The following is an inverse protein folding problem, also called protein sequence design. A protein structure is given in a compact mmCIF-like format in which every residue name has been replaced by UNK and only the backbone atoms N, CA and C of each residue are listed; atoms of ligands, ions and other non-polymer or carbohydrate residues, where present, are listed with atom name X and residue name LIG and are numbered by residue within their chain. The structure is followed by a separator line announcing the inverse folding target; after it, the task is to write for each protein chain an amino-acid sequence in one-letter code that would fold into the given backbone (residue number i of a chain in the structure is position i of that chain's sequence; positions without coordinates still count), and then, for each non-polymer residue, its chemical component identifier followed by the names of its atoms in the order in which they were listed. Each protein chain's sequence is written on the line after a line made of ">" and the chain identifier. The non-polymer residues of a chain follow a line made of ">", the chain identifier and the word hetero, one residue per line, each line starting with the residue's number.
data_IF_733940661256
#
_entry.id   IF_733940661256
#
_cell.length_a   1.000
_cell.length_b   1.000
_cell.length_c   1.000
_cell.angle_alpha   90.00
_cell.angle_beta   90.00
_cell.angle_gamma   90.00
#
_symmetry.space_group_name_H-M   'P 1'
#
loop_
_entity.id
_entity.type
_entity.pdbx_description
1 polymer ?
#
# COMPACT_ATOMS: atom_id res chain seq x y z
N UNK A 1 2.58 7.98 -9.11
CA UNK A 1 4.06 8.09 -8.79
C UNK A 1 5.27 9.08 -8.62
N UNK A 2 5.40 9.05 -10.42
CA UNK A 2 6.26 9.80 -10.39
C UNK A 2 5.63 11.53 -10.49
N UNK A 3 4.63 12.07 -10.94
CA UNK A 3 3.72 13.36 -10.58
C UNK A 3 3.71 14.03 -8.95
N UNK A 4 3.82 12.37 -8.43
CA UNK A 4 3.45 13.06 -7.17
C UNK A 4 5.06 13.04 -6.03
N UNK A 5 6.16 12.30 -6.78
CA UNK A 5 7.49 13.06 -6.33
C UNK A 5 8.16 13.93 -7.03
N UNK A 6 7.77 14.66 -8.46
CA UNK A 6 7.61 15.75 -8.93
C UNK A 6 7.08 16.74 -8.13
N UNK A 7 6.35 16.93 -7.57
CA UNK A 7 4.58 17.50 -6.84
C UNK A 7 5.55 17.62 -5.54
N UNK A 8 6.60 16.78 -4.91
CA UNK A 8 6.78 16.76 -3.39
C UNK A 8 8.02 17.17 -3.62
N UNK A 9 8.76 17.19 -4.48
CA UNK A 9 10.09 18.02 -4.89
C UNK A 9 9.80 19.70 -5.04
N UNK A 10 8.78 19.78 -5.06
CA UNK A 10 8.01 21.08 -6.12
C UNK A 10 7.83 22.10 -4.67
N UNK A 11 7.14 21.08 -3.63
CA UNK A 11 6.35 21.54 -2.38
C UNK A 11 7.62 21.50 -1.15
N UNK A 12 8.70 21.07 -1.53
CA UNK A 12 9.91 21.61 -0.85
C UNK A 12 10.60 22.39 -0.86
N UNK A 13 11.15 22.76 -2.04
CA UNK A 13 11.88 23.91 -2.69
C UNK A 13 10.77 25.10 -2.43
N UNK A 14 9.34 25.66 -2.19
CA UNK A 14 8.78 26.15 -1.54
C UNK A 14 8.68 26.89 -0.51
N UNK A 15 9.92 26.73 0.25
CA UNK A 15 10.21 27.16 1.82
C UNK A 15 11.55 27.44 2.03
N UNK A 16 12.51 27.83 0.57
CA UNK A 16 13.79 29.18 0.60
C UNK A 16 13.24 30.14 0.14
N UNK A 17 14.10 31.07 0.57
CA UNK A 17 13.27 32.71 0.59
C UNK A 17 13.09 32.95 -1.05
N UNK A 18 12.70 33.69 -1.54
CA UNK A 18 11.62 34.22 -2.66
C UNK A 18 12.49 34.66 -3.90
N UNK A 19 13.53 35.36 -3.06
CA UNK A 19 14.45 36.01 -4.16
C UNK A 19 15.45 34.89 -4.74
N UNK A 20 16.05 34.05 -3.84
CA UNK A 20 16.80 32.83 -4.32
C UNK A 20 16.62 31.91 -4.91
N UNK A 21 14.92 31.72 -5.18
CA UNK A 21 14.33 30.88 -5.62
C UNK A 21 13.88 31.07 -6.80
N UNK A 22 13.88 32.43 -7.03
CA UNK A 22 13.42 32.76 -8.74
C UNK A 22 15.20 32.90 -9.47
N UNK A 23 16.31 33.38 -9.01
CA UNK A 23 17.21 32.56 -9.53
C UNK A 23 18.09 31.31 -10.05
N UNK A 24 17.61 30.29 -9.23
CA UNK A 24 17.97 29.25 -9.13
C UNK A 24 16.70 28.31 -9.97
N UNK A 25 15.38 29.06 -10.32
CA UNK A 25 14.56 28.46 -11.10
C UNK A 25 15.20 28.97 -12.47
N UNK A 26 15.50 30.14 -12.70
CA UNK A 26 16.45 30.77 -13.76
C UNK A 26 17.23 30.24 -14.18
N UNK A 27 18.06 29.39 -13.35
CA UNK A 27 19.78 29.19 -13.49
C UNK A 27 19.30 27.04 -13.57
N UNK A 28 18.50 26.93 -13.55
CA UNK A 28 17.68 25.50 -14.16
C UNK A 28 16.88 25.57 -15.34
N UNK A 29 16.19 26.30 -15.53
CA UNK A 29 15.66 26.70 -16.78
C UNK A 29 16.81 26.94 -18.05
N UNK A 30 18.17 27.54 -17.34
CA UNK A 30 19.08 27.74 -18.62
C UNK A 30 20.23 26.43 -18.46
N UNK A 31 20.16 25.30 -17.76
CA UNK A 31 20.82 24.98 -17.78
C UNK A 31 20.47 23.42 -18.38
N UNK A 32 18.38 23.42 -19.07
CA UNK A 32 18.25 22.80 -19.71
C UNK A 32 18.62 23.08 -21.40
N UNK A 33 19.24 23.88 -21.62
CA UNK A 33 19.80 24.64 -23.09
C UNK A 33 21.23 23.92 -22.89
N UNK A 34 21.23 22.81 -24.56
CA UNK A 34 20.15 23.32 -25.57
C UNK A 34 19.73 21.91 -25.51
N UNK A 35 18.65 22.03 -26.25
CA UNK A 35 17.85 21.09 -26.47
C UNK A 35 17.93 20.89 -27.75
N UNK A 36 18.70 19.69 -28.51
CA UNK A 36 19.21 19.28 -29.15
C UNK A 36 18.27 19.72 -30.43
N UNK A 37 19.21 21.03 -31.36
CA UNK A 37 18.24 21.33 -32.32
C UNK A 37 17.70 20.89 -32.81
N UNK A 38 17.51 19.82 -33.41
CA UNK A 38 16.86 18.76 -34.04
C UNK A 38 15.25 18.27 -33.06
N UNK A 39 15.61 18.87 -31.67
CA UNK A 39 14.13 18.55 -30.71
C UNK A 39 13.75 19.78 -30.73
N UNK A 40 13.69 21.03 -31.24
CA UNK A 40 13.19 22.44 -31.14
C UNK A 40 12.39 21.99 -32.89
N UNK A 41 13.23 21.91 -33.79
CA UNK A 41 12.31 21.40 -35.19
C UNK A 41 10.78 20.28 -34.86
N UNK A 42 10.90 19.39 -33.98
CA UNK A 42 10.06 18.73 -33.76
C UNK A 42 9.03 19.19 -32.71
N UNK A 43 9.64 19.52 -31.92
CA UNK A 43 8.58 21.02 -30.91
C UNK A 43 7.35 21.67 -31.67
N UNK A 44 8.37 22.67 -33.08
CA UNK A 44 7.54 23.03 -33.23
C UNK A 44 6.34 22.95 -34.34
N UNK A 45 6.64 21.49 -34.58
CA UNK A 45 6.02 20.30 -35.88
C UNK A 45 5.41 19.28 -34.83
N UNK A 46 5.80 18.37 -33.96
CA UNK A 46 4.99 17.62 -33.72
C UNK A 46 5.56 16.99 -32.16
N UNK A 47 4.72 17.55 -31.19
CA UNK A 47 4.97 16.94 -29.93
C UNK A 47 5.27 15.58 -29.66
N UNK A 48 4.34 14.92 -29.86
CA UNK A 48 4.30 13.56 -30.20
C UNK A 48 5.75 12.39 -30.50
N UNK A 49 6.27 13.30 -31.39
CA UNK A 49 7.64 12.73 -31.92
C UNK A 49 8.50 13.15 -30.73
N UNK A 50 8.60 13.77 -30.13
CA UNK A 50 9.25 14.15 -29.05
C UNK A 50 9.30 12.86 -27.84
N UNK A 51 7.76 12.51 -27.53
CA UNK A 51 7.52 11.92 -26.89
C UNK A 51 7.88 9.94 -27.22
N UNK A 52 7.94 9.91 -28.34
CA UNK A 52 8.78 8.71 -29.05
C UNK A 52 9.80 8.65 -29.13
N UNK A 53 10.96 9.40 -28.61
CA UNK A 53 12.09 9.57 -28.64
C UNK A 53 13.13 9.32 -27.55
N UNK A 54 14.26 7.87 -27.48
CA UNK A 54 14.49 7.58 -26.11
C UNK A 54 15.05 8.66 -25.88
N UNK A 55 13.95 9.40 -24.82
CA UNK A 55 14.49 10.56 -23.70
C UNK A 55 14.21 9.90 -22.33
N UNK A 56 14.69 9.96 -21.14
CA UNK A 56 14.35 9.62 -20.09
C UNK A 56 13.22 10.54 -19.78
N UNK A 57 12.56 10.12 -18.71
CA UNK A 57 10.97 10.67 -17.72
C UNK A 57 11.32 11.80 -17.79
N UNK A 58 12.61 12.32 -17.54
CA UNK A 58 12.46 13.87 -16.77
C UNK A 58 12.93 14.96 -17.98
N UNK A 59 13.24 14.18 -19.28
CA UNK A 59 13.61 15.20 -20.59
C UNK A 59 11.84 15.30 -21.17
N UNK A 60 11.33 14.22 -21.38
CA UNK A 60 10.18 14.68 -21.28
C UNK A 60 9.38 15.65 -20.68
N UNK A 61 9.05 15.53 -19.60
CA UNK A 61 8.59 16.08 -18.39
C UNK A 61 9.07 17.85 -18.91
N UNK A 62 10.10 17.98 -18.88
CA UNK A 62 10.47 19.19 -19.45
C UNK A 62 10.48 20.03 -20.88
N UNK A 63 10.64 19.35 -21.44
CA UNK A 63 9.82 19.19 -23.49
C UNK A 63 8.37 19.18 -23.03
N UNK A 64 7.43 19.12 -22.63
CA UNK A 64 5.90 19.16 -22.08
C UNK A 64 6.35 20.62 -21.42
N UNK A 65 6.57 20.75 -20.31
CA UNK A 65 6.63 22.21 -19.30
C UNK A 65 7.13 23.08 -20.34
N UNK A 66 7.94 23.15 -21.16
CA UNK A 66 8.56 24.40 -21.96
C UNK A 66 7.15 24.65 -23.34
N UNK A 67 6.79 23.23 -23.65
CA UNK A 67 5.61 23.35 -24.75
C UNK A 67 4.75 24.17 -23.73
N UNK A 68 4.16 24.12 -22.55
CA UNK A 68 3.13 25.33 -21.93
C UNK A 68 3.81 26.59 -21.59
N UNK A 69 4.99 26.78 -21.19
CA UNK A 69 4.92 27.93 -21.20
C UNK A 69 5.37 28.99 -22.28
N UNK A 70 5.67 28.30 -24.24
CA UNK A 70 5.69 28.82 -24.86
C UNK A 70 4.86 29.31 -26.16
N UNK A 71 3.87 27.67 -26.03
CA UNK A 71 2.52 28.23 -26.69
C UNK A 71 1.57 27.83 -26.16
N UNK A 72 0.91 28.01 -25.10
CA UNK A 72 -0.23 27.43 -24.05
C UNK A 72 -1.60 27.20 -25.14
N UNK A 73 -1.71 28.32 -25.82
CA UNK A 73 -2.90 28.14 -26.82
C UNK A 73 -3.28 27.33 -27.96
N UNK A 74 -1.84 26.76 -27.91
CA UNK A 74 -1.97 25.89 -29.29
C UNK A 74 -2.19 24.36 -28.19
N UNK A 75 -2.13 23.96 -27.61
CA UNK A 75 -2.31 22.43 -26.87
C UNK A 75 -3.50 22.57 -26.36
N UNK A 76 -4.13 21.64 -27.96
CA UNK A 76 -5.59 21.54 -27.21
C UNK A 76 -5.81 20.18 -26.70
N UNK A 77 -7.12 20.04 -25.73
CA UNK A 77 -6.61 18.70 -25.17
C UNK A 77 -7.36 17.27 -26.16
N UNK A 78 -6.24 16.57 -25.16
CA UNK A 78 -6.19 15.32 -26.51
C UNK A 78 -4.96 15.51 -27.54
N UNK A 79 -4.29 16.62 -27.46
CA UNK A 79 -3.13 16.67 -28.10
C UNK A 79 -1.83 16.03 -28.34
N UNK A 80 -1.90 15.80 -26.75
CA UNK A 80 -0.63 14.77 -26.42
C UNK A 80 -1.28 13.60 -25.97
N UNK A 81 0.06 12.63 -25.75
CA UNK A 81 -0.71 11.06 -25.49
C UNK A 81 -1.04 10.91 -23.83
N UNK A 82 -2.46 10.48 -23.39
CA UNK A 82 -2.22 10.25 -22.22
C UNK A 82 -0.98 9.61 -21.25
N UNK A 83 -1.03 10.17 -20.32
CA UNK A 83 0.26 9.58 -19.57
C UNK A 83 -0.25 8.37 -19.03
N UNK A 84 -0.65 6.94 -19.61
CA UNK A 84 -0.29 5.76 -18.88
C UNK A 84 -0.08 5.62 -17.52
N UNK A 85 -0.95 5.04 -16.56
CA UNK A 85 -0.58 5.00 -15.07
C UNK A 85 0.18 3.41 -15.16
N UNK A 86 0.94 3.28 -13.81
CA UNK A 86 2.03 2.40 -14.04
C UNK A 86 0.63 1.43 -13.78
N UNK A 87 0.35 -0.03 -14.11
CA UNK A 87 -0.46 -1.22 -14.03
C UNK A 87 -0.81 -1.52 -12.81
N UNK A 88 -2.18 -1.81 -12.37
CA UNK A 88 -2.51 -2.87 -11.19
C UNK A 88 -2.21 -3.94 -11.70
N UNK A 89 -1.37 -4.83 -11.09
CA UNK A 89 -0.87 -6.03 -10.94
C UNK A 89 -1.24 -7.19 -10.01
N UNK A 90 -1.63 -6.51 -8.79
CA UNK A 90 -2.08 -7.45 -7.73
C UNK A 90 -3.42 -6.84 -7.66
N UNK A 91 -4.39 -8.03 -6.86
CA UNK A 91 -5.36 -7.13 -5.96
C UNK A 91 -6.06 -8.51 -5.05
N UNK A 92 -5.17 -7.87 -3.55
CA UNK A 92 -5.79 -9.04 -2.71
C UNK A 92 -7.09 -8.93 -2.15
N UNK A 93 -7.87 -9.77 -1.66
CA UNK A 93 -8.98 -9.66 -0.63
C UNK A 93 -8.77 -11.04 0.33
N UNK A 94 -9.42 -10.18 1.76
CA UNK A 94 -9.61 -11.69 2.47
C UNK A 94 -10.91 -11.35 2.98
N UNK A 95 -12.07 -12.45 3.29
CA UNK A 95 -13.54 -12.61 3.62
C UNK A 95 -13.31 -13.26 4.73
N UNK A 96 -14.15 -12.79 5.79
CA UNK A 96 -13.91 -12.89 7.54
C UNK A 96 -15.76 -12.74 7.42
N UNK A 97 -16.24 -14.19 8.17
CA UNK A 97 -17.56 -13.83 8.83
C UNK A 97 -17.73 -13.02 10.40
N UNK A 98 -18.41 -12.20 10.96
CA UNK A 98 -18.51 -11.42 11.54
C UNK A 98 -18.53 -11.76 12.98
N UNK A 99 -17.23 -11.67 14.34
CA UNK A 99 -17.30 -13.09 15.07
C UNK A 99 -16.15 -13.86 15.02
N UNK A 100 -15.73 -14.51 13.32
CA UNK A 100 -14.89 -15.65 13.12
C UNK A 100 -12.96 -15.01 13.47
N UNK A 101 -12.39 -16.01 13.58
CA UNK A 101 -10.57 -15.43 13.74
C UNK A 101 -9.90 -15.66 12.42
N UNK A 102 -10.45 -16.71 11.48
CA UNK A 102 -10.14 -16.73 10.59
C UNK A 102 -10.54 -16.60 8.81
N UNK A 103 -10.07 -16.18 8.26
CA UNK A 103 -10.84 -15.81 6.69
C UNK A 103 -11.54 -17.47 6.19
N UNK A 104 -12.54 -17.41 6.33
CA UNK A 104 -12.83 -18.26 5.02
C UNK A 104 -12.73 -18.58 3.95
N UNK A 105 -12.43 -17.58 3.26
CA UNK A 105 -11.83 -16.97 1.77
C UNK A 105 -10.52 -16.28 1.45
N UNK A 106 -9.64 -16.74 1.34
CA UNK A 106 -8.22 -15.87 0.67
C UNK A 106 -8.83 -15.62 -1.10
N UNK A 107 -8.22 -14.79 -1.61
CA UNK A 107 -8.66 -14.48 -3.10
C UNK A 107 -7.48 -13.28 -3.41
N UNK A 108 -6.51 -13.23 -4.47
CA UNK A 108 -6.02 -12.58 -5.30
C UNK A 108 -6.27 -12.41 -6.56
N UNK A 109 -6.50 -11.75 -7.13
CA UNK A 109 -6.68 -11.74 -8.66
C UNK A 109 -4.99 -10.90 -9.04
N UNK A 110 -4.45 -11.29 -10.21
CA UNK A 110 -2.98 -10.84 -10.54
C UNK A 110 -2.98 -11.14 -11.92
N UNK A 111 -2.34 -10.18 -12.76
CA UNK A 111 -1.54 -9.65 -13.82
C UNK A 111 -0.95 -10.75 -14.44
N UNK A 112 -1.67 -11.40 -15.86
CA UNK A 112 -0.14 -12.75 -16.03
C UNK A 112 -0.26 -13.87 -15.11
N UNK A 113 0.49 -15.24 -15.76
CA UNK A 113 0.54 -16.23 -15.05
C UNK A 113 0.82 -16.16 -13.34
N UNK A 114 0.08 -16.93 -12.91
CA UNK A 114 1.19 -17.08 -11.27
C UNK A 114 0.75 -18.54 -10.62
N UNK A 115 1.55 -18.54 -10.42
CA UNK A 115 1.44 -20.20 -9.17
C UNK A 115 0.27 -20.02 -8.10
N UNK A 116 -0.34 -21.36 -7.55
CA UNK A 116 -0.99 -21.08 -6.43
C UNK A 116 -0.16 -20.94 -5.33
N UNK A 117 -0.47 -20.48 -3.99
CA UNK A 117 0.17 -20.25 -2.65
C UNK A 117 -0.12 -21.75 -1.95
N UNK A 118 0.81 -22.57 -2.17
CA UNK A 118 0.04 -23.86 -1.43
C UNK A 118 0.55 -23.32 0.23
N UNK A 119 0.90 -22.16 0.88
CA UNK A 119 1.15 -21.76 2.04
C UNK A 119 -0.31 -21.06 2.82
N UNK A 120 -0.51 -20.61 1.72
CA UNK A 120 -1.91 -19.91 2.29
C UNK A 120 -3.23 -20.74 2.62
N UNK A 121 -3.64 -21.23 3.22
CA UNK A 121 -5.17 -22.10 3.45
C UNK A 121 -5.94 -21.62 2.75
N UNK A 122 -6.71 -22.00 2.31
CA UNK A 122 -8.13 -21.44 1.69
C UNK A 122 -8.16 -20.12 0.58
N UNK A 123 -7.20 -20.43 0.04
CA UNK A 123 -6.41 -19.06 -1.17
C UNK A 123 -6.58 -19.35 -2.26
N UNK A 124 -7.34 -18.97 -3.12
CA UNK A 124 -7.58 -18.89 -4.70
C UNK A 124 -6.87 -17.88 -5.49
N UNK A 125 -6.34 -17.80 -6.31
CA UNK A 125 -5.52 -17.18 -7.18
C UNK A 125 -5.61 -17.02 -8.54
N UNK A 126 -6.64 -16.23 -8.96
CA UNK A 126 -7.15 -15.86 -10.18
C UNK A 126 -6.12 -15.21 -11.30
N UNK A 127 -5.47 -15.69 -12.55
CA UNK A 127 -4.79 -15.17 -13.62
C UNK A 127 -5.80 -14.71 -14.13
N UNK A 128 -5.10 -13.08 -15.40
CA UNK A 128 -5.71 -12.82 -15.97
C UNK A 128 -4.65 -12.14 -17.25
N UNK A 129 -5.01 -12.15 -18.50
CA UNK A 129 -3.52 -11.71 -19.48
C UNK A 129 -3.94 -10.25 -19.46
N UNK A 130 -4.77 -10.24 -19.07
CA UNK A 130 -5.10 -8.70 -19.65
C UNK A 130 -5.92 -7.45 -18.17
N UNK A 131 -5.22 -6.10 -17.88
CA UNK A 131 -5.86 -5.65 -16.74
C UNK A 131 -7.01 -5.53 -16.63
N UNK A 132 -7.97 -4.90 -17.97
CA UNK A 132 -9.05 -4.76 -18.17
C UNK A 132 -9.52 -5.92 -17.38
N UNK A 133 -9.60 -7.29 -17.57
CA UNK A 133 -10.14 -8.74 -17.30
C UNK A 133 -10.02 -8.66 -15.66
N UNK A 134 -8.61 -8.39 -15.32
CA UNK A 134 -8.46 -8.62 -13.75
C UNK A 134 -9.07 -7.58 -13.17
N UNK A 135 -9.13 -6.32 -13.41
CA UNK A 135 -10.26 -5.19 -12.74
C UNK A 135 -12.02 -5.59 -12.88
N UNK A 136 -12.04 -6.43 -13.39
CA UNK A 136 -13.35 -6.86 -13.83
C UNK A 136 -13.85 -8.28 -12.89
N UNK A 137 -12.48 -8.73 -12.90
CA UNK A 137 -12.34 -10.36 -11.80
C UNK A 137 -12.40 -10.24 -10.26
N UNK A 138 -11.69 -8.75 -10.01
CA UNK A 138 -12.37 -8.47 -8.68
C UNK A 138 -13.57 -7.65 -8.12
N UNK A 139 -13.75 -7.04 -9.31
CA UNK A 139 -15.61 -6.51 -9.22
C UNK A 139 -16.81 -7.65 -9.11
N UNK A 140 -16.16 -8.59 -10.03
CA UNK A 140 -17.11 -9.54 -9.84
C UNK A 140 -17.01 -10.96 -8.56
N UNK A 141 -15.73 -10.81 -8.04
CA UNK A 141 -15.53 -11.62 -6.38
C UNK A 141 -16.39 -10.95 -5.42
N UNK A 142 -16.16 -9.30 -5.81
CA UNK A 142 -17.05 -8.36 -4.43
C UNK A 142 -18.61 -8.83 -4.67
N UNK A 143 -19.26 -8.85 -5.53
CA UNK A 143 -20.18 -9.26 -5.92
C UNK A 143 -20.70 -10.39 -5.78
N UNK A 144 -19.83 -10.92 -5.87
CA UNK A 144 -20.04 -13.24 -5.51
C UNK A 144 -20.47 -13.07 -4.38
N UNK A 145 -19.00 -12.60 -3.39
CA UNK A 145 -19.32 -12.92 -2.21
C UNK A 145 -20.33 -11.79 -1.49
N UNK A 146 -20.83 -10.55 -1.71
CA UNK A 146 -20.99 -9.22 -1.25
C UNK A 146 -21.49 -8.91 -0.19
N UNK A 147 -19.78 -8.21 0.31
CA UNK A 147 -19.62 -7.99 1.34
C UNK A 147 -20.67 -7.15 1.91
N UNK A 148 -20.81 -7.06 3.32
CA UNK A 148 -21.11 -5.66 4.32
C UNK A 148 -20.39 -4.45 4.65
N UNK A 149 -19.18 -5.09 4.78
CA UNK A 149 -18.37 -3.97 4.75
C UNK A 149 -16.85 -4.25 4.79
N UNK A 150 -15.92 -3.27 4.23
CA UNK A 150 -15.01 -3.16 3.07
C UNK A 150 -14.40 -2.50 4.36
N UNK A 151 -13.16 -3.11 4.55
CA UNK A 151 -12.32 -2.46 5.19
C UNK A 151 -10.94 -2.60 4.53
N UNK A 152 -10.35 -1.89 4.81
CA UNK A 152 -9.21 -1.43 4.06
C UNK A 152 -7.61 -0.79 4.70
N UNK A 153 -6.55 0.18 4.29
CA UNK A 153 -5.60 0.76 5.03
C UNK A 153 -5.43 1.69 3.71
N UNK A 154 -5.77 3.13 4.19
CA UNK A 154 -5.57 4.05 3.18
C UNK A 154 -5.88 3.97 1.94
N UNK A 155 -7.44 3.47 1.55
CA UNK A 155 -7.70 3.44 0.57
C UNK A 155 -8.37 4.19 -0.05
N UNK A 156 -8.84 5.23 0.92
CA UNK A 156 -9.40 6.81 0.10
C UNK A 156 -8.42 7.45 0.38
N UNK A 157 -7.42 7.15 0.18
CA UNK A 157 -5.91 8.11 -0.29
C UNK A 157 -5.01 7.69 -1.40
N UNK A 158 -5.78 6.25 -1.81
CA UNK A 158 -4.10 5.72 -2.33
C UNK A 158 -5.26 4.56 -3.34
N UNK A 159 -6.09 3.41 -3.07
CA UNK A 159 -6.44 2.35 -3.60
C UNK A 159 -7.55 2.62 -4.89
N UNK A 160 -8.66 3.14 -3.94
CA UNK A 160 -9.99 3.49 -4.94
C UNK A 160 -9.47 4.87 -6.00
N UNK A 161 -8.77 5.70 -5.44
CA UNK A 161 -8.47 6.38 -6.76
C UNK A 161 -7.54 5.69 -7.91
N UNK A 162 -6.31 5.32 -7.48
CA UNK A 162 -5.84 4.23 -8.20
C UNK A 162 -6.57 3.50 -9.10
N UNK A 163 -7.76 2.64 -8.79
CA UNK A 163 -8.34 1.42 -9.25
C UNK A 163 -9.13 2.23 -10.39
N UNK A 164 -10.37 3.36 -9.67
CA UNK A 164 -10.84 4.23 -10.84
C UNK A 164 -10.17 4.40 -12.00
N UNK A 165 -9.17 5.26 -11.83
CA UNK A 165 -8.40 5.80 -12.56
C UNK A 165 -8.07 4.42 -13.82
N UNK A 166 -7.27 3.24 -13.03
CA UNK A 166 -7.60 2.44 -14.23
C UNK A 166 -8.30 1.70 -14.72
N UNK A 167 -9.45 1.76 -14.42
CA UNK A 167 -10.57 1.33 -14.93
C UNK A 167 -11.17 2.31 -15.99
N UNK A 168 -10.92 3.67 -16.26
CA UNK A 168 -10.66 4.47 -16.90
C UNK A 168 -10.41 4.37 -17.95
N UNK A 169 -9.16 4.35 -17.59
CA UNK A 169 -7.43 4.28 -18.46
C UNK A 169 -7.88 2.75 -19.45
N UNK A 170 -8.21 1.93 -18.86
CA UNK A 170 -8.52 0.70 -19.78
C UNK A 170 -9.93 0.58 -20.30
N UNK A 171 -10.38 1.69 -20.64
CA UNK A 171 -12.08 1.44 -20.77
C UNK A 171 -13.23 0.84 -20.00
N UNK A 172 -12.86 0.55 -18.80
CA UNK A 172 -14.04 -0.67 -18.10
C UNK A 172 -14.79 0.19 -17.26
N UNK A 173 -14.72 1.33 -17.03
CA UNK A 173 -14.86 1.93 -15.66
C UNK A 173 -16.84 2.03 -15.65
N UNK A 174 -17.36 1.93 -16.31
CA UNK A 174 -18.92 1.60 -16.47
C UNK A 174 -18.99 0.15 -15.84
N UNK A 175 -18.28 -0.85 -16.20
CA UNK A 175 -18.28 -2.18 -15.98
C UNK A 175 -17.82 -2.33 -14.20
N UNK A 176 -16.57 -1.60 -13.93
CA UNK A 176 -15.56 -1.81 -12.91
C UNK A 176 -16.90 -0.97 -11.99
N UNK A 177 -17.62 -0.03 -12.26
CA UNK A 177 -18.15 0.49 -10.90
C UNK A 177 -19.81 -0.06 -10.66
N UNK A 178 -19.89 -1.42 -11.50
CA UNK A 178 -21.44 -2.48 -10.85
C UNK A 178 -20.70 -2.73 -9.86
N UNK A 179 -20.05 -2.17 -8.54
CA UNK A 179 -19.83 -2.89 -7.21
C UNK A 179 -20.83 -2.47 -5.95
N UNK A 180 -21.82 -1.87 -6.37
CA UNK A 180 -22.75 -1.47 -5.67
C UNK A 180 -23.78 -3.19 -5.37
N UNK A 181 -24.29 -2.89 -4.19
CA UNK A 181 -24.99 -3.88 -3.77
C UNK A 181 -26.82 -3.67 -4.48
N UNK A 182 -26.79 -2.22 -4.43
CA UNK A 182 -28.03 -1.52 -5.11
C UNK A 182 -28.04 -1.39 -6.99
N UNK A 183 -28.59 -1.86 -7.67
CA UNK A 183 -28.04 -2.07 -8.62
C UNK A 183 -28.86 -1.19 -9.08
N UNK A 184 -29.10 -0.42 -8.74
CA UNK A 184 -30.54 0.83 -9.27
C UNK A 184 -29.43 1.88 -9.15
N UNK A 185 -28.44 2.06 -8.47
CA UNK A 185 -27.64 3.28 -7.96
C UNK A 185 -26.23 2.66 -8.90
N UNK A 186 -26.09 3.91 -9.80
CA UNK A 186 -24.07 3.94 -10.06
C UNK A 186 -23.76 4.58 -9.13
N UNK A 187 -22.48 3.76 -8.92
CA UNK A 187 -21.47 3.96 -8.42
C UNK A 187 -20.85 5.15 -9.15
N UNK A 188 -19.63 5.95 -7.81
CA UNK A 188 -18.94 7.05 -8.49
C UNK A 188 -17.89 6.87 -7.67
N UNK A 189 -16.91 7.99 -7.87
CA UNK A 189 -16.21 8.54 -7.41
C UNK A 189 -16.29 9.40 -6.03
N UNK A 190 -16.36 9.70 -5.37
CA UNK A 190 -17.37 10.94 -4.36
C UNK A 190 -15.11 11.70 -4.17
N UNK A 191 -15.18 12.84 -4.37
CA UNK A 191 -14.46 13.67 -3.43
C UNK A 191 -14.86 14.08 -2.65
N UNK A 192 -14.37 14.55 -1.24
CA UNK A 192 -14.59 14.82 -0.24
C UNK A 192 -13.41 15.68 0.66
N UNK A 193 -13.33 16.59 0.77
CA UNK A 193 -12.67 17.30 1.52
C UNK A 193 -13.22 17.47 3.11
N UNK A 194 -12.32 16.85 4.37
CA UNK A 194 -12.46 16.89 5.32
C UNK A 194 -11.90 17.54 6.22
N UNK A 195 -12.14 18.78 7.11
CA UNK A 195 -11.09 19.66 8.21
C UNK A 195 -11.42 18.92 9.33
N UNK A 196 -10.47 18.58 10.38
CA UNK A 196 -10.42 18.16 11.43
C UNK A 196 -8.95 18.62 11.90
N UNK A 197 -8.56 18.46 13.79
CA UNK A 197 -7.62 18.95 14.19
C UNK A 197 -6.59 18.39 14.01
N UNK A 198 -6.15 17.36 13.15
CA UNK A 198 -5.17 17.02 12.13
C UNK A 198 -4.78 17.73 11.06
N UNK A 199 -5.48 18.73 10.79
CA UNK A 199 -5.42 18.94 9.25
C UNK A 199 -6.56 19.25 8.35
N UNK A 200 -6.39 19.34 7.28
CA UNK A 200 -7.53 19.37 6.39
C UNK A 200 -6.97 17.63 5.12
N UNK A 201 -8.03 16.75 5.17
CA UNK A 201 -7.57 15.39 4.27
C UNK A 201 -8.91 15.15 3.68
N UNK A 202 -8.15 14.91 2.33
CA UNK A 202 -9.39 14.69 1.44
C UNK A 202 -9.55 13.05 1.30
N UNK A 203 -10.64 12.43 1.18
CA UNK A 203 -11.59 11.42 0.76
C UNK A 203 -11.52 11.00 -0.18
N UNK A 204 -11.48 10.57 -1.27
CA UNK A 204 -11.42 10.03 -2.55
C UNK A 204 -12.04 8.46 -2.24
N UNK A 205 -13.40 7.85 -2.42
CA UNK A 205 -14.27 6.76 -2.17
C UNK A 205 -14.88 6.51 -3.45
N UNK A 206 -15.38 5.65 -3.84
CA UNK A 206 -16.12 5.05 -4.39
C UNK A 206 -17.46 4.55 -3.94
N UNK A 207 -18.35 5.15 -4.51
CA UNK A 207 -19.47 4.99 -3.01
C UNK A 207 -20.41 3.73 -3.83
N UNK A 208 -20.19 3.42 -2.71
CA UNK A 208 -20.97 1.46 -3.11
C UNK A 208 -22.72 1.55 -1.88
N UNK A 209 -23.17 1.99 -2.27
CA UNK A 209 -24.63 1.74 -1.32
C UNK A 209 -25.03 0.55 -1.22
N UNK A 210 -25.33 0.18 0.54
CA UNK A 210 -25.80 -1.09 0.93
C UNK A 210 -24.14 -2.04 1.33
N UNK A 211 -23.62 -1.39 1.18
CA UNK A 211 -21.75 -1.35 2.26
C UNK A 211 -21.55 -0.70 2.72
N UNK A 212 -20.71 -0.71 3.41
CA UNK A 212 -19.76 0.01 4.75
C UNK A 212 -18.26 -0.01 4.35
N UNK A 213 -17.51 1.00 4.62
CA UNK A 213 -16.31 0.87 3.88
C UNK A 213 -15.87 1.68 5.48
N UNK A 214 -14.57 1.31 5.90
CA UNK A 214 -14.08 1.71 6.37
C UNK A 214 -12.53 1.44 6.37
N UNK A 215 -11.76 2.97 6.28
CA UNK A 215 -10.44 2.81 5.99
C UNK A 215 -9.28 3.17 7.21
N UNK A 216 -8.63 2.62 7.67
CA UNK A 216 -7.85 2.26 9.30
C UNK A 216 -6.92 3.25 9.29
N UNK A 217 -6.18 3.65 8.43
CA UNK A 217 -5.48 5.02 7.98
C UNK A 217 -6.45 6.19 8.73
N UNK A 218 -7.51 6.48 8.25
CA UNK A 218 -8.08 7.39 8.93
C UNK A 218 -8.52 7.84 9.91
N UNK A 219 -8.84 6.63 10.47
CA UNK A 219 -9.50 6.15 12.20
C UNK A 219 -8.08 5.99 12.75
N UNK A 220 -6.85 5.88 12.74
CA UNK A 220 -6.00 5.82 13.78
C UNK A 220 -5.84 6.95 13.75
N UNK A 221 -5.53 7.79 12.51
CA UNK A 221 -5.38 9.53 12.71
C UNK A 221 -6.42 10.27 13.22
N UNK A 222 -7.41 9.86 13.61
CA UNK A 222 -8.19 10.28 14.38
C UNK A 222 -8.06 10.19 15.75
N UNK A 223 -7.93 9.09 16.25
CA UNK A 223 -8.09 8.41 17.28
C UNK A 223 -6.90 8.01 17.86
N UNK A 224 -6.29 7.77 17.69
CA UNK A 224 -4.61 7.57 18.24
C UNK A 224 -3.58 8.33 18.22
N UNK A 225 -2.93 8.89 18.76
CA UNK A 225 -1.77 9.56 18.61
C UNK A 225 -0.39 8.47 18.53
N UNK A 226 -0.03 8.71 17.30
CA UNK A 226 1.50 7.57 16.63
C UNK A 226 2.35 8.74 16.36
N UNK A 227 3.23 7.84 16.47
CA UNK A 227 4.53 8.87 16.05
C UNK A 227 4.49 8.41 14.67
N UNK A 228 3.97 7.19 13.92
CA UNK A 228 3.74 6.90 12.28
C UNK A 228 2.96 6.37 12.51
N UNK A 229 1.94 6.40 11.00
CA UNK A 229 0.84 5.70 10.64
C UNK A 229 1.04 5.08 9.49
N UNK A 230 2.17 4.53 9.02
CA UNK A 230 2.35 3.12 8.52
C UNK A 230 2.38 2.46 8.96
N UNK A 231 1.52 1.10 7.99
CA UNK A 231 0.57 -0.01 8.08
C UNK A 231 1.44 -0.95 9.33
N UNK A 232 3.28 -0.47 8.71
CA UNK A 232 4.32 -1.55 9.47
C UNK A 232 4.11 -1.33 11.25
N UNK A 233 4.15 -0.02 11.23
CA UNK A 233 4.45 0.74 12.84
C UNK A 233 2.86 0.42 13.28
N UNK A 234 1.75 0.81 12.83
CA UNK A 234 0.78 0.41 13.15
C UNK A 234 0.21 -1.05 13.81
N UNK A 235 0.78 -1.86 12.93
CA UNK A 235 0.77 -3.41 12.94
C UNK A 235 1.39 -3.77 14.54
N UNK A 236 2.61 -3.37 14.58
CA UNK A 236 3.93 -3.75 15.71
C UNK A 236 3.17 -3.10 16.68
N UNK A 237 2.37 -1.57 16.54
CA UNK A 237 2.25 -1.05 17.75
C UNK A 237 0.98 -1.80 18.89
N UNK A 238 -0.35 -2.38 17.86
CA UNK A 238 -1.22 -3.06 18.38
C UNK A 238 -1.22 -4.76 18.85
N UNK A 239 -0.14 -4.98 17.64
CA UNK A 239 -0.19 -6.38 17.13
C UNK A 239 1.45 -6.91 17.73
N UNK A 240 1.32 -6.79 19.65
CA UNK A 240 2.94 -6.84 20.32
C UNK A 240 2.33 -6.92 21.96
N UNK A 241 3.49 -7.52 22.62
CA UNK A 241 2.99 -7.51 23.97
C UNK A 241 4.25 -7.88 24.75
N UNK A 242 4.41 -7.61 26.14
CA UNK A 242 5.33 -8.02 27.20
C UNK A 242 5.88 -9.45 26.92
N UNK A 243 7.11 -10.24 26.66
CA UNK A 243 7.84 -11.01 27.13
C UNK A 243 7.45 -11.75 28.71
N UNK A 244 7.34 -12.44 29.02
CA UNK A 244 7.38 -13.42 30.76
C UNK A 244 8.46 -13.50 30.46
N UNK A 245 8.67 -15.22 29.80
CA UNK A 245 9.68 -15.84 29.79
C UNK A 245 10.32 -16.52 28.58
N UNK A 246 11.61 -16.45 28.30
CA UNK A 246 12.48 -16.84 27.18
C UNK A 246 13.35 -17.87 27.65
N UNK A 247 12.78 -19.09 26.53
CA UNK A 247 13.80 -20.43 27.07
C UNK A 247 14.35 -20.59 25.83
N UNK A 248 15.53 -20.91 25.54
CA UNK A 248 16.66 -21.32 24.44
C UNK A 248 16.64 -22.89 24.59
N UNK A 249 16.49 -23.77 23.63
CA UNK A 249 16.19 -24.67 23.44
C UNK A 249 17.50 -24.99 22.22
N UNK A 250 17.54 -26.05 22.08
CA UNK A 250 18.46 -26.91 20.19
C UNK A 250 17.69 -26.54 19.32
N UNK A 251 16.77 -26.36 19.17
CA UNK A 251 15.68 -26.15 17.97
C UNK A 251 15.15 -24.16 18.25
N UNK A 252 16.05 -23.26 19.10
CA UNK A 252 15.73 -21.58 19.22
C UNK A 252 14.84 -21.43 20.36
N UNK A 253 14.52 -20.00 20.17
CA UNK A 253 13.95 -19.30 21.71
C UNK A 253 12.49 -19.67 21.45
N UNK A 254 12.06 -20.09 22.68
CA UNK A 254 10.76 -19.60 22.84
C UNK A 254 10.51 -18.75 24.04
N UNK A 255 9.20 -18.13 23.59
CA UNK A 255 9.08 -17.14 24.76
C UNK A 255 7.27 -17.01 24.82
N UNK A 256 7.31 -16.82 26.34
CA UNK A 256 5.69 -16.76 26.82
C UNK A 256 5.21 -15.30 27.08
N UNK A 257 4.34 -15.31 26.43
CA UNK A 257 3.74 -13.75 26.39
C UNK A 257 1.94 -13.41 27.09
N UNK A 258 1.80 -12.54 27.39
CA UNK A 258 0.51 -12.37 28.30
C UNK A 258 -0.53 -12.57 26.98
N UNK A 259 -0.35 -12.03 25.65
CA UNK A 259 -1.76 -12.03 24.40
C UNK A 259 -0.13 -12.06 23.28
N UNK A 260 -1.25 -13.12 22.53
CA UNK A 260 -0.63 -13.72 21.37
C UNK A 260 -1.49 -13.39 20.58
N UNK A 261 -2.70 -12.72 20.64
CA UNK A 261 -3.94 -12.25 19.68
C UNK A 261 -3.30 -11.75 18.34
N UNK A 262 -3.70 -11.75 17.03
CA UNK A 262 -2.81 -11.61 15.60
C UNK A 262 -1.38 -11.95 15.38
N UNK A 263 -1.24 -12.84 16.60
CA UNK A 263 0.51 -13.23 15.35
C UNK A 263 -0.23 -14.54 15.50
N UNK A 264 0.25 -15.08 14.28
CA UNK A 264 0.26 -16.23 13.43
C UNK A 264 1.45 -17.27 13.06
N UNK A 265 1.31 -18.29 13.01
CA UNK A 265 2.71 -19.47 12.65
C UNK A 265 3.39 -18.82 11.26
N UNK A 266 4.65 -18.51 11.50
CA UNK A 266 5.47 -18.16 10.15
C UNK A 266 5.12 -16.80 9.93
N UNK A 267 4.56 -15.75 10.56
CA UNK A 267 4.80 -14.54 10.87
C UNK A 267 6.28 -14.14 11.28
N UNK A 268 6.73 -12.44 11.11
CA UNK A 268 7.57 -12.21 11.39
C UNK A 268 7.27 -11.16 12.73
N UNK A 269 8.23 -11.59 14.01
CA UNK A 269 8.43 -10.60 15.24
C UNK A 269 9.73 -9.20 14.88
N UNK A 270 9.91 -8.32 15.43
CA UNK A 270 10.29 -7.70 16.26
C UNK A 270 10.55 -7.36 17.63
N UNK A 271 11.80 -7.49 18.33
CA UNK A 271 12.14 -7.09 20.06
C UNK A 271 12.21 -5.97 20.03
N UNK A 272 11.84 -4.92 21.17
CA UNK A 272 12.40 -3.75 22.02
C UNK A 272 12.39 -3.91 22.97
N UNK A 273 13.72 -3.41 23.66
CA UNK A 273 14.12 -3.43 24.70
C UNK A 273 13.91 -2.26 25.55
N UNK A 274 13.02 -2.39 26.53
CA UNK A 274 12.07 -1.42 27.78
C UNK A 274 13.47 -0.73 28.94
N UNK A 275 14.31 0.20 28.55
CA UNK A 275 15.19 0.58 30.07
C UNK A 275 13.85 1.35 31.17
N UNK A 276 14.66 1.58 32.16
CA UNK A 276 14.05 2.46 33.08
C UNK A 276 14.15 3.87 32.99
N UNK A 277 14.69 4.51 31.75
CA UNK A 277 14.89 6.02 31.57
C UNK A 277 14.76 5.61 29.59
N UNK A 278 14.49 6.52 28.96
CA UNK A 278 13.78 6.65 27.82
C UNK A 278 14.30 5.95 26.47
N UNK A 279 15.40 5.18 27.01
CA UNK A 279 16.25 4.42 26.40
C UNK A 279 16.04 3.35 25.61
N UNK A 280 14.55 3.19 24.56
CA UNK A 280 13.89 2.24 24.21
C UNK A 280 14.58 1.84 22.80
N UNK A 281 15.08 0.94 22.99
CA UNK A 281 16.15 0.31 21.42
C UNK A 281 15.61 -1.09 20.90
N UNK A 282 15.80 -1.18 19.50
CA UNK A 282 15.03 -2.25 18.84
C UNK A 282 16.67 -2.99 19.24
N UNK A 283 16.26 -4.47 19.46
CA UNK A 283 16.70 -5.61 19.94
C UNK A 283 17.31 -5.91 18.10
N UNK A 284 18.83 -6.58 18.34
CA UNK A 284 19.32 -6.36 17.10
C UNK A 284 18.98 -5.50 15.48
N UNK A 285 19.21 -4.14 16.00
CA UNK A 285 18.33 -3.41 15.40
C UNK A 285 16.92 -3.45 14.61
N UNK A 286 17.17 -3.93 13.00
CA UNK A 286 15.99 -3.77 12.15
C UNK A 286 15.47 -5.70 12.13
N UNK A 287 16.33 -6.55 12.82
CA UNK A 287 16.39 -7.86 12.58
C UNK A 287 15.04 -8.31 12.77
N UNK A 288 14.14 -9.07 11.97
CA UNK A 288 13.06 -10.35 12.34
C UNK A 288 13.55 -10.80 12.09
N UNK A 289 12.27 -11.84 12.94
CA UNK A 289 12.66 -13.21 13.62
C UNK A 289 11.17 -14.25 13.06
N UNK A 290 11.70 -15.25 12.47
CA UNK A 290 10.35 -16.06 11.50
C UNK A 290 9.94 -16.53 13.20
N UNK A 291 8.56 -16.54 13.60
CA UNK A 291 8.21 -17.63 14.16
C UNK A 291 7.78 -19.12 13.64
N UNK A 292 8.28 -19.94 14.15
CA UNK A 292 8.10 -21.17 13.51
C UNK A 292 7.34 -22.19 14.06
N UNK A 293 6.57 -22.06 15.44
CA UNK A 293 5.46 -22.57 16.04
C UNK A 293 5.33 -21.58 17.28
N UNK A 294 4.13 -21.88 17.82
CA UNK A 294 2.64 -21.17 18.86
C UNK A 294 1.99 -21.66 19.31
N UNK A 295 1.75 -21.36 20.26
CA UNK A 295 0.51 -21.96 20.86
C UNK A 295 -0.38 -20.85 21.98
N UNK A 296 -0.98 -20.40 21.42
CA UNK A 296 -1.90 -18.90 21.75
C UNK A 296 -2.68 -19.30 23.31
N UNK A 297 -3.07 -20.62 23.42
CA UNK A 297 -4.16 -21.04 24.57
C UNK A 297 -2.77 -20.98 25.84
N UNK A 298 -1.72 -21.70 25.73
CA UNK A 298 -0.69 -21.19 26.59
C UNK A 298 -0.02 -20.48 26.76
N UNK A 299 0.07 -19.24 25.48
CA UNK A 299 0.32 -18.38 25.70
C UNK A 299 2.02 -18.38 25.14
N UNK A 300 2.58 -18.82 24.30
CA UNK A 300 3.73 -18.96 23.85
C UNK A 300 4.37 -18.79 22.14
N UNK A 301 5.10 -18.37 21.81
CA UNK A 301 5.68 -18.38 20.37
C UNK A 301 6.76 -18.77 20.35
N UNK A 302 7.36 -18.97 18.97
CA UNK A 302 9.00 -19.92 19.11
C UNK A 302 9.54 -19.38 18.08
N UNK A 303 10.47 -18.55 17.85
CA UNK A 303 11.68 -18.17 16.77
C UNK A 303 13.13 -19.20 16.65
N UNK A 304 13.14 -19.76 15.68
CA UNK A 304 14.35 -20.09 14.90
C UNK A 304 15.44 -19.98 15.55
N UNK A 305 15.78 -18.26 16.08
CA UNK A 305 17.32 -18.16 15.89
C UNK A 305 17.48 -18.40 17.90
N UNK A 306 18.23 -18.79 18.31
CA UNK A 306 19.03 -18.49 19.70
C UNK A 306 19.47 -17.05 20.49
N UNK A 307 18.26 -16.50 20.89
CA UNK A 307 18.09 -15.15 21.16
C UNK A 307 18.56 -14.94 22.83
N UNK A 308 19.57 -14.42 22.88
CA UNK A 308 20.03 -13.54 24.27
C UNK A 308 19.76 -12.09 24.43
N UNK A 309 18.90 -11.64 25.65
CA UNK A 309 18.34 -10.80 25.94
C UNK A 309 19.45 -9.85 26.68
N UNK A 310 19.74 -8.67 26.89
CA UNK A 310 20.20 -8.38 28.09
C UNK A 310 19.28 -8.59 29.78
N UNK A 311 19.43 -8.81 30.37
CA UNK A 311 19.39 -9.03 32.06
C UNK A 311 18.74 -7.60 32.44
N UNK A 312 17.33 -7.36 33.25
CA UNK A 312 17.13 -6.41 33.61
C UNK A 312 16.53 -5.58 32.73
N UNK A 313 15.89 -6.10 31.68
CA UNK A 313 14.92 -4.73 30.65
C UNK A 313 13.97 -5.36 30.25
N UNK A 314 13.02 -4.79 30.32
CA UNK A 314 11.59 -5.27 29.77
C UNK A 314 11.71 -6.04 28.40
N UNK A 315 11.47 -6.90 28.01
CA UNK A 315 11.39 -7.28 26.20
C UNK A 315 9.61 -6.92 25.38
N UNK A 316 9.38 -6.42 24.89
CA UNK A 316 8.62 -6.35 24.13
C UNK A 316 8.84 -7.19 22.87
N UNK A 317 7.43 -7.50 22.07
CA UNK A 317 7.75 -8.10 21.32
C UNK A 317 6.60 -7.19 19.89
N UNK A 318 7.11 -6.71 19.08
CA UNK A 318 5.86 -6.15 17.63
C UNK A 318 5.73 -7.28 16.78
N UNK A 319 4.76 -7.54 16.08
CA UNK A 319 4.80 -8.03 14.49
C UNK A 319 5.74 -7.24 13.61
N UNK A 320 6.01 -7.80 12.83
CA UNK A 320 6.50 -7.52 11.64
C UNK A 320 6.51 -7.45 10.44
N UNK A 321 6.03 -6.87 9.69
CA UNK A 321 5.82 -6.76 7.90
C UNK A 321 7.11 -7.66 7.41
N UNK A 322 6.54 -8.68 6.65
CA UNK A 322 7.44 -9.67 5.34
C UNK A 322 8.50 -8.25 4.79
N UNK A 323 9.61 -8.72 4.26
CA UNK A 323 10.45 -8.12 3.72
C UNK A 323 10.44 -7.92 2.26
N UNK A 324 9.33 -7.50 1.98
CA UNK A 324 9.19 -7.76 0.22
C UNK A 324 9.46 -5.85 0.45
N UNK A 325 10.60 -5.41 -0.70
CA UNK A 325 10.95 -4.16 -0.43
C UNK A 325 10.00 -3.80 -2.08
N UNK A 326 9.80 -2.43 -2.11
CA UNK A 326 9.32 -2.36 -3.71
C UNK A 326 9.73 -2.82 -4.69
N UNK A 327 11.62 -2.86 -4.41
CA UNK A 327 11.91 -2.74 -5.59
C UNK A 327 12.31 -4.70 -5.66
N UNK A 328 11.65 -5.49 -4.73
CA UNK A 328 11.39 -6.83 -4.37
C UNK A 328 10.26 -6.94 -5.69
N UNK A 329 9.39 -6.17 -5.00
CA UNK A 329 7.55 -6.28 -5.91
C UNK A 329 8.25 -6.09 -7.55
N UNK A 330 8.74 -5.05 -8.15
CA UNK A 330 8.71 -4.62 -9.29
C UNK A 330 9.72 -6.17 -10.21
N UNK A 331 10.59 -6.20 -9.31
CA UNK A 331 11.61 -7.71 -9.87
C UNK A 331 10.49 -9.06 -10.12
N UNK A 332 9.54 -8.95 -9.06
CA UNK A 332 8.94 -10.39 -8.84
C UNK A 332 7.81 -10.50 -9.15
N UNK A 333 7.33 -9.34 -9.90
CA UNK A 333 6.08 -9.03 -10.98
C UNK A 333 6.42 -9.08 -12.38
N UNK A 334 7.68 -8.82 -12.53
CA UNK A 334 7.81 -9.69 -13.74
C UNK A 334 8.98 -9.99 -14.06
N UNK A 335 9.11 -11.54 -12.69
CA UNK A 335 9.51 -12.70 -13.37
C UNK A 335 8.68 -13.86 -13.56
N UNK A 336 8.72 -14.95 -13.13
CA UNK A 336 8.07 -16.62 -13.25
C UNK A 336 6.52 -16.45 -12.52
N UNK A 337 5.98 -17.28 -13.01
CA UNK A 337 4.55 -17.51 -12.24
C UNK A 337 4.74 -17.75 -10.53
N UNK A 338 6.47 -17.99 -10.34
CA UNK A 338 6.58 -18.52 -8.99
C UNK A 338 6.90 -17.23 -8.05
N UNK A 339 7.26 -16.26 -8.89
CA UNK A 339 7.90 -15.10 -8.30
C UNK A 339 6.64 -14.21 -8.71
N UNK A 340 5.60 -14.61 -9.10
CA UNK A 340 4.11 -13.44 -8.83
C UNK A 340 3.59 -14.32 -7.99
N UNK A 341 3.52 -15.87 -7.13
CA UNK A 341 2.64 -16.03 -6.39
C UNK A 341 3.18 -15.67 -4.70
N UNK A 342 5.17 -15.46 -5.22
CA UNK A 342 5.52 -14.80 -3.35
C UNK A 342 4.41 -13.72 -3.22
N UNK A 343 4.26 -12.58 -4.15
CA UNK A 343 3.33 -11.45 -4.16
C UNK A 343 2.24 -11.20 -3.67
N UNK A 344 1.55 -12.31 -4.72
CA UNK A 344 0.04 -12.97 -4.47
C UNK A 344 -0.13 -13.05 -2.58
N UNK A 345 0.83 -13.90 -2.32
CA UNK A 345 0.60 -14.41 -0.73
C UNK A 345 1.00 -13.44 -0.03
N UNK A 346 1.81 -12.13 -0.28
CA UNK A 346 2.59 -11.12 0.45
C UNK A 346 1.05 -9.76 0.28
N UNK A 347 0.03 -10.19 -0.53
CA UNK A 347 -1.13 -8.84 -0.76
C UNK A 347 -2.29 -10.00 0.32
N UNK A 348 -2.15 -11.12 0.41
CA UNK A 348 -3.29 -11.84 0.62
C UNK A 348 -2.91 -11.52 2.41
N UNK A 349 -1.44 -11.54 2.61
CA UNK A 349 -1.18 -11.60 4.34
C UNK A 349 -1.45 -9.36 4.52
N UNK A 350 -1.21 -8.96 3.70
CA UNK A 350 -1.30 -7.72 4.14
C UNK A 350 -2.74 -7.35 4.68
N UNK A 351 -3.79 -7.73 3.56
CA UNK A 351 -5.00 -8.28 4.06
C UNK A 351 -5.55 -8.63 5.39
N UNK A 352 -5.55 -9.59 5.27
CA UNK A 352 -5.34 -10.60 6.70
C UNK A 352 -4.56 -9.54 7.94
N UNK A 353 -3.38 -8.64 7.64
CA UNK A 353 -2.88 -7.99 9.05
C UNK A 353 -3.67 -6.78 9.16
N UNK A 354 -4.54 -6.03 8.16
CA UNK A 354 -5.27 -5.35 8.10
C UNK A 354 -7.02 -5.84 8.93
N UNK A 355 -7.37 -6.84 8.70
CA UNK A 355 -8.40 -7.34 9.69
C UNK A 355 -8.03 -7.82 11.30
N UNK A 356 -6.65 -8.26 11.28
CA UNK A 356 -6.28 -8.29 12.59
C UNK A 356 -6.28 -7.04 13.70
N UNK A 357 -5.95 -6.03 12.85
CA UNK A 357 -5.72 -4.96 13.76
C UNK A 357 -7.07 -4.58 14.02
N UNK A 358 -7.91 -4.53 12.97
CA UNK A 358 -9.44 -3.71 12.87
C UNK A 358 -9.92 -4.41 14.31
N UNK A 359 -9.71 -6.10 14.17
CA UNK A 359 -10.75 -6.53 15.23
C UNK A 359 -9.87 -6.93 16.80
N UNK A 360 -8.43 -6.42 16.66
CA UNK A 360 -7.36 -6.33 18.15
C UNK A 360 -7.75 -5.10 18.64
N UNK A 361 -8.38 -3.98 18.06
CA UNK A 361 -8.55 -2.13 18.65
C UNK A 361 -10.28 -2.66 18.77
N UNK A 362 -10.99 -3.65 18.37
CA UNK A 362 -12.41 -3.96 18.52
C UNK A 362 -13.60 -2.37 17.43
N UNK A 363 -12.30 -2.13 16.77
CA UNK A 363 -13.25 -0.69 15.91
C UNK A 363 -14.51 -0.82 15.40
N UNK A 364 -15.56 -2.34 15.25
CA UNK A 364 -16.82 -2.29 14.84
C UNK A 364 -17.71 -1.78 16.28
N UNK A 365 -17.36 -2.18 17.41
CA UNK A 365 -18.30 -1.84 18.24
C UNK A 365 -18.03 -0.35 18.65
N UNK A 366 -17.19 0.43 17.73
CA UNK A 366 -16.98 2.11 17.79
C UNK A 366 -17.90 2.47 17.13
N UNK A 367 -18.21 1.81 15.99
CA UNK A 367 -19.08 2.41 14.65
C UNK A 367 -20.49 1.72 15.06
N UNK A 368 -20.68 1.03 15.76
CA UNK A 368 -21.89 0.69 16.48
C UNK A 368 -22.92 1.90 16.91
#
# INVERSE_FOLDING_TARGET
>A
LLLKKNGKALQKEKRMDDEDEEEEVIARKKKWHPVPIGSQIIFKKNILFCLNHKFDVGDKLAILDRAFDHHPDKLIPGMLPELEGDKCTFIGSTFFKSGENTPYFNHCVVLNSCDDTTDVPDSVIESYDTEKDMLLGWRNIIQKEDPDVIIGYNIFGFDYPFLYTRAEENHCLTEFLKINRNKNVKSRLVEKQIRIASGTHQLNYINMEGRIQVDLYNHFRREVNLPSYKLDYVASHFIGDYVKDVNNDSNGTKLKSYNLTGLQRYNYVRFELIGHSSDNYKFKGKNKFKVIDMNEDEGWFKVKENLVFEEGKKIRWGLAKDDVTPQDIFRLTNGTSKDRAIIAKYCIQDCNLVQHIFRKNDIWTGFI
#
